data_IF_390414230701
#
_entry.id   IF_390414230701
#
_cell.length_a   1.000
_cell.length_b   1.000
_cell.length_c   1.000
_cell.angle_alpha   90.00
_cell.angle_beta   90.00
_cell.angle_gamma   90.00
#
_symmetry.space_group_name_H-M   'P 1'
#
loop_
_entity.id
_entity.type
_entity.pdbx_description
1 polymer ?
#
# COMPACT_ATOMS: atom_id res chain seq x y z
N UNK A 1 27.84 17.76 -12.71
CA UNK A 1 26.18 17.98 -12.65
C UNK A 1 25.44 16.40 -13.09
N UNK A 2 25.92 15.92 -14.61
CA UNK A 2 25.42 14.20 -14.69
C UNK A 2 25.82 13.04 -13.69
N UNK A 3 26.85 13.28 -13.30
CA UNK A 3 27.17 12.16 -11.93
C UNK A 3 26.14 12.23 -11.36
N UNK A 4 25.71 12.98 -10.43
CA UNK A 4 24.89 13.56 -9.16
C UNK A 4 23.33 13.02 -10.12
N UNK A 5 22.93 13.12 -11.13
CA UNK A 5 21.80 12.77 -11.89
C UNK A 5 21.91 11.34 -11.80
N UNK A 6 22.89 10.31 -12.61
CA UNK A 6 22.98 9.31 -12.68
C UNK A 6 22.69 8.84 -11.49
N UNK A 7 23.73 9.10 -10.53
CA UNK A 7 23.84 8.58 -9.23
C UNK A 7 22.58 8.81 -8.47
N UNK A 8 21.32 9.68 -8.77
CA UNK A 8 20.23 10.02 -8.21
C UNK A 8 19.22 8.78 -9.23
N UNK A 9 19.18 8.74 -10.42
CA UNK A 9 18.74 7.68 -10.68
C UNK A 9 18.90 6.08 -10.33
N UNK A 10 20.09 5.77 -10.45
CA UNK A 10 20.95 4.29 -10.17
C UNK A 10 19.57 4.32 -8.67
N UNK A 11 19.98 5.01 -7.61
CA UNK A 11 19.68 4.63 -6.31
C UNK A 11 18.34 4.67 -6.17
N UNK A 12 17.46 5.41 -7.18
CA UNK A 12 15.81 5.47 -7.41
C UNK A 12 15.23 4.64 -8.61
N UNK A 13 16.30 3.72 -8.49
CA UNK A 13 16.12 2.36 -9.76
C UNK A 13 15.09 1.39 -9.14
N UNK A 14 14.60 0.27 -9.72
CA UNK A 14 14.29 -0.86 -8.93
C UNK A 14 12.58 -1.17 -9.35
N UNK A 15 12.24 -2.23 -8.55
CA UNK A 15 11.06 -2.92 -8.51
C UNK A 15 10.43 -2.97 -7.09
N UNK A 16 9.61 -1.90 -6.69
CA UNK A 16 9.01 -2.22 -5.67
C UNK A 16 7.29 -2.57 -5.73
N UNK A 17 7.58 -4.23 -5.23
CA UNK A 17 6.21 -4.46 -5.05
C UNK A 17 5.54 -4.22 -3.90
N UNK A 18 3.86 -3.86 -4.39
CA UNK A 18 3.09 -3.47 -3.45
C UNK A 18 1.76 -4.15 -3.39
N UNK A 19 1.66 -5.12 -2.31
CA UNK A 19 0.71 -6.01 -1.76
C UNK A 19 -0.24 -5.49 -0.93
N UNK A 20 -1.33 -4.50 -1.67
CA UNK A 20 -2.85 -4.30 -1.26
C UNK A 20 -3.82 -5.13 -0.68
N UNK A 21 -4.41 -5.21 0.25
CA UNK A 21 -5.80 -5.49 1.39
C UNK A 21 -5.55 -6.11 1.78
N UNK A 22 -4.54 -5.82 2.85
CA UNK A 22 -3.81 -6.97 3.67
C UNK A 22 -4.77 -6.77 5.45
N UNK A 23 -5.29 -8.09 4.88
CA UNK A 23 -6.32 -7.73 6.07
C UNK A 23 -6.52 -9.53 6.58
N UNK A 24 -7.38 -9.37 7.94
CA UNK A 24 -7.46 -10.97 9.01
C UNK A 24 -7.71 -12.12 8.07
N UNK A 25 -9.10 -11.64 6.68
CA UNK A 25 -9.72 -12.18 5.73
C UNK A 25 -8.69 -11.51 4.64
N UNK A 26 -8.10 -12.54 4.07
CA UNK A 26 -8.07 -12.92 2.88
C UNK A 26 -7.52 -13.89 1.87
N UNK A 27 -6.92 -14.52 0.81
CA UNK A 27 -6.68 -15.59 0.07
C UNK A 27 -5.11 -16.19 1.20
N UNK A 28 -5.17 -16.53 2.35
CA UNK A 28 -3.95 -16.74 3.14
C UNK A 28 -2.85 -17.88 2.20
N UNK A 29 -3.88 -18.84 1.43
CA UNK A 29 -2.79 -19.82 0.57
C UNK A 29 -1.98 -19.16 -0.26
N UNK A 30 -2.30 -17.97 -1.38
CA UNK A 30 -1.55 -17.06 -1.66
C UNK A 30 -0.67 -16.33 -0.68
N UNK A 31 -0.68 -15.85 0.35
CA UNK A 31 0.04 -14.73 0.71
C UNK A 31 0.95 -15.79 1.36
N UNK A 32 0.65 -16.81 2.19
CA UNK A 32 1.92 -17.75 2.65
C UNK A 32 2.62 -18.37 1.68
N UNK A 33 2.12 -18.66 0.54
CA UNK A 33 3.63 -18.88 -1.10
C UNK A 33 4.02 -18.23 -1.21
N UNK A 34 3.64 -16.77 -1.31
CA UNK A 34 4.31 -15.75 -1.63
C UNK A 34 5.29 -15.28 -1.05
N UNK A 35 4.99 -15.23 0.48
CA UNK A 35 6.25 -14.90 1.73
C UNK A 35 7.12 -16.00 1.76
N UNK A 36 7.10 -17.46 1.38
CA UNK A 36 8.30 -18.24 1.24
C UNK A 36 8.70 -17.74 0.08
N UNK A 37 8.77 -17.24 -1.16
CA UNK A 37 9.48 -16.98 -2.29
C UNK A 37 10.11 -15.84 -1.84
N UNK A 38 9.20 -15.12 -1.20
CA UNK A 38 9.80 -13.54 -0.63
C UNK A 38 10.89 -13.73 -0.03
N UNK A 39 10.90 -14.65 1.07
CA UNK A 39 11.92 -15.01 1.93
C UNK A 39 13.22 -15.68 0.99
N UNK A 40 12.95 -16.23 0.41
CA UNK A 40 14.12 -17.46 -0.58
C UNK A 40 14.80 -16.47 -1.57
N UNK A 41 13.76 -15.53 -1.78
CA UNK A 41 14.71 -14.30 -2.87
C UNK A 41 15.44 -13.31 -2.01
N UNK A 42 14.95 -13.04 -0.27
CA UNK A 42 15.14 -11.77 0.43
C UNK A 42 14.51 -10.61 -0.42
N UNK A 43 13.47 -10.58 -0.58
CA UNK A 43 12.34 -9.76 -1.28
C UNK A 43 11.30 -9.16 0.62
N UNK A 44 11.85 -8.00 0.07
CA UNK A 44 10.65 -6.95 1.25
C UNK A 44 9.73 -6.63 0.87
N UNK A 45 8.64 -6.87 0.58
CA UNK A 45 7.24 -5.79 0.03
C UNK A 45 7.12 -4.91 1.27
N UNK A 46 5.91 -3.83 0.35
CA UNK A 46 5.76 -3.15 0.67
C UNK A 46 4.31 -3.66 0.96
N UNK A 47 3.55 -4.17 1.99
CA UNK A 47 2.32 -4.58 2.85
C UNK A 47 1.22 -3.18 2.84
N UNK A 48 -0.09 -3.34 2.52
CA UNK A 48 -0.96 -2.27 3.01
C UNK A 48 -1.77 -3.25 3.15
N UNK A 49 -1.72 -2.74 4.87
CA UNK A 49 -2.97 -3.85 6.00
C UNK A 49 -4.00 -2.67 6.18
N UNK A 50 -4.51 -3.78 6.52
CA UNK A 50 -6.03 -2.34 6.51
C UNK A 50 -6.14 -2.65 8.31
N UNK A 51 -6.38 -1.75 9.22
CA UNK A 51 -6.25 -1.79 10.18
C UNK A 51 -7.89 -2.34 10.98
N UNK A 52 -9.43 -2.03 10.62
CA UNK A 52 -10.47 -1.85 10.91
C UNK A 52 -10.82 -2.74 9.40
N UNK A 53 -11.05 -4.58 8.82
CA UNK A 53 -11.33 -4.52 7.50
C UNK A 53 -12.66 -4.28 8.05
N UNK A 54 -13.73 -3.07 6.61
CA UNK A 54 -15.25 -3.70 6.82
C UNK A 54 -15.57 -3.89 4.83
N UNK A 55 -14.67 -4.47 4.70
CA UNK A 55 -14.51 -4.60 3.04
C UNK A 55 -15.78 -5.89 2.84
N UNK A 56 -16.94 -6.03 2.60
CA UNK A 56 -18.01 -6.58 2.28
C UNK A 56 -17.27 -8.51 1.20
N UNK A 57 -16.14 -7.78 0.48
CA UNK A 57 -15.37 -8.62 -0.27
C UNK A 57 -14.32 -9.62 0.18
N UNK A 58 -14.16 -8.54 1.14
CA UNK A 58 -12.94 -8.93 1.76
C UNK A 58 -13.07 -10.01 2.73
N UNK A 59 -14.32 -9.61 3.63
CA UNK A 59 -14.81 -10.63 4.92
C UNK A 59 -15.66 -11.74 4.65
N UNK A 60 -15.54 -12.10 2.69
CA UNK A 60 -16.22 -13.71 2.33
C UNK A 60 -14.36 -14.27 2.49
N UNK A 61 -13.46 -14.00 2.22
CA UNK A 61 -12.80 -14.63 2.53
C UNK A 61 -12.55 -15.22 3.87
N UNK A 62 -11.62 -16.86 4.23
CA UNK A 62 -11.56 -17.30 5.41
C UNK A 62 -10.27 -16.24 5.97
N UNK A 63 -10.83 -16.42 7.54
CA UNK A 63 -9.79 -15.89 8.35
C UNK A 63 -8.48 -16.42 8.40
N UNK A 64 -7.54 -16.11 8.64
CA UNK A 64 -6.14 -16.76 9.61
C UNK A 64 -6.47 -17.66 10.59
N UNK A 65 -6.56 -18.40 10.95
CA UNK A 65 -6.57 -19.49 11.90
C UNK A 65 -5.27 -18.92 13.14
N UNK A 66 -4.92 -18.35 12.82
CA UNK A 66 -3.55 -17.60 14.30
C UNK A 66 -3.87 -16.14 14.26
N UNK A 67 -3.28 -15.45 15.62
CA UNK A 67 -3.40 -13.78 15.21
C UNK A 67 -2.77 -13.02 14.15
N UNK A 68 -3.78 -12.83 13.43
CA UNK A 68 -3.16 -11.51 12.31
C UNK A 68 -2.18 -10.78 12.51
N UNK A 69 -2.13 -9.66 13.94
CA UNK A 69 -1.17 -8.97 14.28
C UNK A 69 0.02 -10.02 14.31
N UNK A 70 0.15 -10.68 15.42
CA UNK A 70 1.49 -11.56 15.08
C UNK A 70 2.18 -12.07 13.81
N UNK A 71 1.32 -11.90 12.78
CA UNK A 71 1.54 -12.43 11.59
C UNK A 71 2.48 -10.78 11.23
N UNK A 72 1.93 -9.65 11.03
CA UNK A 72 1.94 -8.52 10.55
C UNK A 72 3.28 -8.23 11.67
N UNK A 73 3.69 -8.24 12.64
CA UNK A 73 4.43 -7.97 13.18
C UNK A 73 5.79 -9.01 13.15
N UNK A 74 5.65 -9.87 12.28
CA UNK A 74 6.95 -11.24 12.24
C UNK A 74 7.00 -10.28 10.42
N UNK A 75 6.07 -9.72 10.05
CA UNK A 75 6.36 -9.10 8.36
C UNK A 75 7.72 -8.16 8.89
N UNK A 76 7.16 -6.93 9.82
CA UNK A 76 7.71 -5.82 10.05
C UNK A 76 9.16 -6.27 10.71
N UNK A 77 9.57 -7.51 11.62
CA UNK A 77 10.61 -7.88 12.13
C UNK A 77 11.27 -8.31 11.63
N UNK A 78 11.20 -9.19 9.68
CA UNK A 78 11.69 -9.31 8.63
C UNK A 78 12.45 -7.67 7.54
N UNK A 79 11.72 -6.74 8.25
CA UNK A 79 11.81 -5.77 7.11
C UNK A 79 11.31 -5.49 6.24
N UNK A 80 10.17 -6.15 6.00
CA UNK A 80 9.17 -5.46 5.22
C UNK A 80 8.09 -4.17 6.01
N UNK A 81 8.09 -3.47 4.78
CA UNK A 81 7.39 -2.74 5.36
C UNK A 81 6.01 -2.39 5.33
N UNK A 82 5.28 -1.88 6.68
CA UNK A 82 4.15 -2.11 6.73
C UNK A 82 3.95 -0.92 6.58
N UNK A 83 2.68 -0.59 5.59
CA UNK A 83 1.82 0.78 5.31
C UNK A 83 0.18 0.62 5.60
N UNK A 84 -0.31 1.59 6.18
CA UNK A 84 -1.60 2.03 6.02
C UNK A 84 -2.29 1.86 5.09
N UNK A 85 -3.22 1.22 4.69
CA UNK A 85 -4.62 0.95 3.41
C UNK A 85 -5.57 1.10 3.77
N UNK A 86 -5.58 3.00 3.87
CA UNK A 86 -7.15 3.18 4.29
C UNK A 86 -7.44 2.72 5.79
N UNK A 87 -8.54 2.77 6.46
CA UNK A 87 -8.73 2.78 7.49
C UNK A 87 -9.80 1.25 7.70
N UNK A 88 -10.58 1.77 6.99
CA UNK A 88 -12.08 0.77 6.75
C UNK A 88 -11.88 -0.14 5.71
N UNK A 89 -11.08 0.25 4.63
CA UNK A 89 -11.37 -0.21 3.54
C UNK A 89 -12.78 -0.42 2.62
N UNK A 90 -13.84 1.00 3.33
CA UNK A 90 -15.39 0.80 3.22
C UNK A 90 -15.50 2.42 2.51
N UNK A 91 -16.07 2.55 1.44
CA UNK A 91 -16.22 3.24 0.47
C UNK A 91 -18.11 3.45 1.10
N UNK A 92 -18.01 4.98 1.36
CA UNK A 92 -19.21 5.61 1.44
C UNK A 92 -19.58 6.51 0.60
N UNK A 93 -18.68 7.34 -0.18
CA UNK A 93 -18.48 8.12 -0.94
C UNK A 93 -18.39 8.05 -2.41
N UNK A 94 -18.14 9.30 -3.25
CA UNK A 94 -17.85 9.02 -4.37
C UNK A 94 -17.20 10.46 -4.61
N UNK A 95 -16.03 10.17 -5.23
CA UNK A 95 -15.11 11.59 -5.46
C UNK A 95 -15.54 11.59 -7.39
N UNK A 96 -15.59 12.61 -7.30
CA UNK A 96 -15.89 13.03 -8.63
C UNK A 96 -14.66 13.53 -9.57
N UNK A 97 -13.77 13.08 -9.44
CA UNK A 97 -12.09 13.60 -10.04
C UNK A 97 -12.29 14.94 -9.36
N UNK A 98 -12.35 15.02 -8.24
CA UNK A 98 -11.88 16.37 -7.29
C UNK A 98 -11.10 15.99 -6.17
N UNK A 99 -10.34 14.18 -6.44
CA UNK A 99 -9.12 13.97 -5.44
C UNK A 99 -7.81 14.27 -5.97
N UNK A 100 -7.25 14.33 -5.26
CA UNK A 100 -5.91 14.78 -5.58
C UNK A 100 -5.00 14.18 -7.05
N UNK A 101 -5.46 13.03 -6.73
CA UNK A 101 -4.94 12.77 -8.18
C UNK A 101 -5.73 12.50 -9.07
N UNK A 102 -7.12 12.72 -9.47
CA UNK A 102 -8.04 12.87 -10.24
C UNK A 102 -8.17 11.52 -10.83
N UNK A 103 -8.17 10.80 -10.10
CA UNK A 103 -9.05 9.55 -10.58
C UNK A 103 -10.55 9.29 -10.18
N UNK A 104 -11.09 9.97 -9.32
CA UNK A 104 -12.57 9.53 -8.95
C UNK A 104 -13.14 8.48 -8.73
N UNK A 105 -14.50 8.04 -8.43
CA UNK A 105 -14.73 6.92 -8.14
C UNK A 105 -14.97 6.54 -6.59
N UNK A 106 -15.26 5.56 -6.10
CA UNK A 106 -15.35 5.31 -4.63
C UNK A 106 -14.53 5.67 -3.53
N UNK A 107 -14.54 6.21 -2.46
CA UNK A 107 -13.69 6.70 -1.37
C UNK A 107 -13.91 6.24 0.14
N UNK A 108 -12.58 6.34 0.65
CA UNK A 108 -12.43 5.97 2.05
C UNK A 108 -12.92 7.40 2.84
N UNK A 109 -11.93 8.34 2.07
CA UNK A 109 -11.58 9.54 2.44
C UNK A 109 -11.44 11.24 1.76
N UNK A 110 -11.93 11.04 0.49
CA UNK A 110 -12.06 12.35 -0.24
C UNK A 110 -13.96 12.63 -0.40
N UNK A 111 -13.85 13.94 -0.06
CA UNK A 111 -15.62 14.45 0.01
C UNK A 111 -15.61 14.48 1.43
N UNK A 112 -15.18 14.34 2.39
CA UNK A 112 -15.64 13.91 3.84
C UNK A 112 -14.72 15.44 4.43
N UNK A 113 -15.04 16.04 5.60
CA UNK A 113 -14.23 17.23 6.83
C UNK A 113 -13.46 16.30 6.98
N UNK A 114 -12.08 17.82 6.65
CA UNK A 114 -10.86 17.19 7.39
C UNK A 114 -10.72 16.63 9.20
N UNK A 115 -11.58 16.93 9.93
CA UNK A 115 -11.87 16.34 11.12
C UNK A 115 -12.07 14.93 11.17
N UNK A 116 -13.04 14.24 10.23
CA UNK A 116 -13.61 12.63 10.03
C UNK A 116 -12.40 12.35 9.44
N UNK A 117 -11.73 12.83 8.58
CA UNK A 117 -10.36 12.18 8.02
C UNK A 117 -9.37 11.96 9.02
N UNK A 118 -9.08 12.62 9.62
CA UNK A 118 -8.36 12.87 10.65
C UNK A 118 -8.71 12.26 11.77
N UNK A 119 -10.13 11.99 12.03
CA UNK A 119 -10.17 10.90 12.96
C UNK A 119 -10.18 9.43 12.98
N UNK A 120 -10.64 8.78 11.25
CA UNK A 120 -10.33 7.99 10.56
C UNK A 120 -8.82 7.38 10.68
N UNK A 121 -7.93 8.21 10.51
CA UNK A 121 -6.32 8.36 10.49
C UNK A 121 -5.97 8.11 11.41
N UNK A 122 -6.36 8.43 12.60
CA UNK A 122 -5.85 8.37 13.96
C UNK A 122 -6.42 7.26 15.09
N UNK A 123 -7.81 7.10 14.31
CA UNK A 123 -8.01 5.24 14.42
C UNK A 123 -7.64 4.43 14.75
N UNK A 124 -6.83 4.22 13.02
CA UNK A 124 -6.61 3.74 12.47
C UNK A 124 -4.31 3.29 12.86
N UNK A 125 -3.94 4.05 13.05
CA UNK A 125 -2.70 4.25 14.00
C UNK A 125 -2.66 3.96 15.34
N UNK A 126 -3.84 4.38 16.14
CA UNK A 126 -4.30 3.80 17.39
C UNK A 126 -4.08 1.98 17.48
N UNK A 127 -5.03 1.51 16.13
CA UNK A 127 -4.99 0.01 16.08
C UNK A 127 -3.31 -0.54 15.63
N UNK A 128 -2.70 0.30 14.94
CA UNK A 128 -1.09 -0.33 14.63
C UNK A 128 -0.46 -0.14 16.09
N UNK A 129 -0.60 1.07 16.77
CA UNK A 129 0.18 1.54 18.01
C UNK A 129 -0.27 0.08 18.90
N UNK A 130 -1.63 -0.06 19.54
CA UNK A 130 -1.95 -1.10 20.32
C UNK A 130 -1.15 -2.33 20.11
N UNK A 131 -1.08 -2.59 18.60
CA UNK A 131 -0.28 -3.89 17.80
C UNK A 131 1.10 -4.08 17.69
N UNK A 132 1.94 -3.01 18.32
CA UNK A 132 2.92 -2.85 18.20
C UNK A 132 3.88 -2.63 17.24
N UNK A 133 2.99 -1.76 15.99
CA UNK A 133 3.32 -1.99 14.80
C UNK A 133 3.89 -0.51 14.67
N UNK A 134 4.70 -0.11 14.13
CA UNK A 134 5.19 1.48 13.47
C UNK A 134 4.94 1.88 11.87
N UNK A 135 4.23 2.70 11.41
CA UNK A 135 3.72 3.37 10.47
C UNK A 135 4.23 4.38 10.10
N UNK A 136 4.88 4.29 9.00
CA UNK A 136 4.80 5.65 8.51
C UNK A 136 4.35 6.52 6.49
N UNK A 137 4.24 5.28 6.36
CA UNK A 137 3.48 4.60 4.96
C UNK A 137 2.08 4.92 4.77
N UNK A 138 1.26 5.52 3.64
CA UNK A 138 -0.01 5.46 3.88
C UNK A 138 -0.04 5.41 1.85
N UNK A 139 -1.34 4.51 1.66
CA UNK A 139 -1.49 4.26 0.53
C UNK A 139 -3.50 4.27 0.87
N UNK A 140 -4.70 5.05 -0.05
CA UNK A 140 -5.57 5.46 -0.24
C UNK A 140 -6.25 4.05 -0.82
N UNK A 141 -7.03 3.34 -0.54
CA UNK A 141 -7.97 2.42 -1.34
C UNK A 141 -8.67 2.85 -2.48
N UNK A 142 -8.69 2.36 -3.61
CA UNK A 142 -9.14 2.95 -4.49
C UNK A 142 -8.09 4.56 -5.28
N UNK A 143 -7.10 4.49 -4.72
CA UNK A 143 -6.43 6.12 -5.00
C UNK A 143 -6.89 7.05 -4.85
N UNK A 144 -7.98 7.11 -4.13
CA UNK A 144 -8.93 8.33 -3.70
C UNK A 144 -8.50 9.23 -2.14
N UNK A 145 -7.67 10.01 -2.41
CA UNK A 145 -7.94 10.96 -1.32
C UNK A 145 -8.16 12.22 -1.80
N UNK A 146 -7.59 13.52 -0.88
CA UNK A 146 -7.76 14.88 -1.63
C UNK A 146 -6.58 15.38 -0.57
N UNK A 147 -6.94 16.61 -0.46
CA UNK A 147 -5.62 18.25 -0.10
C UNK A 147 -5.88 17.82 1.65
N UNK A 148 -7.04 17.15 2.22
CA UNK A 148 -7.30 17.49 3.61
C UNK A 148 -6.84 16.29 3.98
N UNK A 149 -6.57 14.62 3.40
CA UNK A 149 -6.39 13.61 3.57
C UNK A 149 -4.47 13.41 3.38
N UNK A 150 -4.04 14.49 3.14
CA UNK A 150 -2.53 14.80 2.94
C UNK A 150 -2.05 15.80 4.29
N UNK A 151 -2.94 16.05 4.55
CA UNK A 151 -2.61 17.04 5.88
C UNK A 151 -2.83 16.75 7.30
N UNK A 152 -4.01 16.08 6.88
CA UNK A 152 -4.10 15.19 7.95
C UNK A 152 -3.38 13.97 8.50
N UNK A 153 -2.66 13.51 7.68
CA UNK A 153 -1.64 12.54 7.45
C UNK A 153 -0.36 12.64 7.99
N UNK A 154 -0.05 14.47 7.72
CA UNK A 154 1.07 14.69 7.90
C UNK A 154 1.08 15.00 9.42
N UNK A 155 0.05 15.54 9.80
CA UNK A 155 -0.52 16.02 11.13
C UNK A 155 -0.40 14.75 11.89
N UNK A 156 -0.68 13.86 11.79
CA UNK A 156 -0.13 12.19 12.11
C UNK A 156 0.94 11.82 12.17
N UNK A 157 2.04 12.35 11.74
CA UNK A 157 3.27 11.89 11.52
C UNK A 157 3.83 11.50 9.92
N UNK A 158 3.10 10.88 9.64
CA UNK A 158 3.02 10.23 8.22
C UNK A 158 3.02 10.79 6.93
N UNK A 159 4.52 10.95 6.64
CA UNK A 159 5.16 11.30 5.52
C UNK A 159 5.47 10.88 4.31
N UNK A 160 4.71 9.52 4.02
CA UNK A 160 5.27 8.65 2.39
C UNK A 160 3.95 8.07 2.18
N UNK A 161 3.69 8.47 0.93
CA UNK A 161 2.60 8.30 -0.12
C UNK A 161 3.09 7.97 -1.06
N UNK A 162 2.37 6.25 -0.98
CA UNK A 162 2.92 5.20 -2.18
C UNK A 162 1.84 5.29 -3.00
N UNK A 163 1.60 6.59 -3.46
CA UNK A 163 1.19 6.89 -5.08
C UNK A 163 1.09 8.08 -5.93
N UNK A 164 0.68 8.63 -6.35
CA UNK A 164 1.01 9.57 -7.49
C UNK A 164 1.40 8.95 -8.51
N UNK A 165 1.75 10.16 -9.62
CA UNK A 165 2.20 10.09 -11.01
C UNK A 165 3.59 10.15 -11.17
N UNK A 166 4.41 9.79 -11.71
CA UNK A 166 6.17 9.98 -12.02
C UNK A 166 6.68 8.73 -11.88
N UNK A 167 8.06 8.32 -12.68
CA UNK A 167 8.85 7.56 -12.54
C UNK A 167 9.57 7.17 -11.37
N UNK A 168 10.31 8.16 -10.85
CA UNK A 168 10.82 8.48 -9.63
C UNK A 168 9.68 9.43 -8.49
N UNK A 169 10.82 8.81 -6.79
CA UNK A 169 10.13 9.43 -5.81
C UNK A 169 9.96 11.22 -6.28
N UNK A 170 9.35 11.40 -5.33
CA UNK A 170 8.84 13.18 -5.50
C UNK A 170 8.31 13.71 -4.02
N UNK A 171 8.97 14.60 -3.85
CA UNK A 171 8.32 15.58 -2.72
C UNK A 171 7.18 16.82 -2.34
N UNK A 172 6.51 16.56 -2.41
CA UNK A 172 5.27 17.71 -2.15
C UNK A 172 4.68 17.94 -0.70
N UNK A 173 4.82 19.22 -0.67
CA UNK A 173 4.61 19.86 1.09
C UNK A 173 4.73 18.89 2.12
N UNK A 174 5.97 18.56 2.15
CA UNK A 174 6.82 17.81 3.15
C UNK A 174 6.42 16.05 3.39
N UNK A 175 5.53 15.77 2.21
CA UNK A 175 5.25 14.68 1.68
C UNK A 175 5.96 13.72 0.69
N UNK A 176 6.49 12.47 1.08
CA UNK A 176 7.38 11.94 0.27
C UNK A 176 6.30 11.37 -0.88
N UNK A 177 6.05 11.54 -2.02
CA UNK A 177 5.20 10.44 -2.86
C UNK A 177 6.17 9.64 -3.69
N UNK A 178 5.79 7.74 -3.52
CA UNK A 178 6.32 7.17 -4.51
C UNK A 178 5.31 6.78 -5.34
N UNK A 179 5.35 7.03 -6.80
CA UNK A 179 4.57 6.96 -7.74
C UNK A 179 3.96 5.39 -7.97
N UNK A 180 2.94 5.25 -8.64
CA UNK A 180 1.95 4.04 -8.54
C UNK A 180 1.14 3.86 -9.74
N UNK A 181 2.56 4.10 -11.29
CA UNK A 181 1.65 4.22 -12.49
C UNK A 181 1.19 2.95 -13.17
N UNK A 182 1.57 1.49 -13.02
CA UNK A 182 1.21 0.41 -13.48
C UNK A 182 0.45 -0.66 -12.51
N UNK A 183 -0.79 -1.01 -13.24
CA UNK A 183 -1.20 -2.58 -12.46
C UNK A 183 -0.81 -3.74 -13.23
N UNK A 184 -0.01 -3.58 -14.38
CA UNK A 184 0.57 -4.43 -14.77
C UNK A 184 2.11 -4.68 -14.46
N UNK A 185 2.85 -5.77 -14.46
CA UNK A 185 4.38 -5.56 -14.57
C UNK A 185 4.63 -5.33 -16.14
N UNK A 186 5.86 -4.09 -15.79
CA UNK A 186 6.16 -3.30 -16.98
C UNK A 186 7.65 -3.28 -16.78
N UNK A 187 8.55 -4.13 -17.10
CA UNK A 187 10.34 -3.58 -17.24
C UNK A 187 10.50 -2.45 -18.07
N UNK A 188 10.44 -1.34 -17.24
CA UNK A 188 11.61 -0.10 -17.76
C UNK A 188 13.00 -0.27 -17.04
N UNK A 189 14.01 0.48 -17.74
CA UNK A 189 15.49 0.69 -17.64
C UNK A 189 15.69 1.48 -16.43
N UNK A 190 14.81 2.47 -16.21
CA UNK A 190 14.78 3.28 -15.06
C UNK A 190 13.60 3.64 -14.08
N UNK A 191 14.05 4.01 -13.25
CA UNK A 191 12.66 4.62 -12.26
C UNK A 191 12.22 3.44 -11.11
N UNK A 192 11.01 3.89 -10.43
CA UNK A 192 10.07 2.87 -9.63
C UNK A 192 9.26 2.76 -10.24
N UNK A 193 9.47 0.79 -10.43
CA UNK A 193 8.43 0.23 -11.35
C UNK A 193 7.64 -0.21 -10.24
N UNK A 194 6.45 0.27 -9.62
CA UNK A 194 5.59 -0.24 -8.37
C UNK A 194 4.66 -1.14 -8.86
N UNK A 195 4.22 -1.88 -8.27
CA UNK A 195 3.22 -3.07 -9.00
C UNK A 195 2.31 -2.96 -7.93
N UNK A 196 1.05 -2.96 -7.53
CA UNK A 196 -0.07 -2.99 -7.16
C UNK A 196 -0.43 -4.94 -7.45
N UNK A 197 -0.12 -5.29 -6.31
CA UNK A 197 -0.76 -6.70 -6.12
C UNK A 197 -1.66 -6.98 -5.38
N UNK A 198 -2.98 -7.59 -5.73
CA UNK A 198 -4.05 -8.17 -4.90
C UNK A 198 -4.20 -9.20 -5.15
N UNK A 199 -3.72 -10.06 -4.17
CA UNK A 199 -3.59 -11.53 -4.18
C UNK A 199 -4.83 -11.54 -4.11
N UNK A 200 -5.98 -11.18 -3.24
CA UNK A 200 -7.50 -11.55 -3.17
C UNK A 200 -7.91 -12.19 -4.45
N UNK A 201 -7.48 -11.51 -5.08
CA UNK A 201 -8.58 -11.23 -6.83
C UNK A 201 -7.61 -12.20 -8.09
N UNK A 202 -6.28 -12.54 -7.21
CA UNK A 202 -5.60 -13.50 -8.37
C UNK A 202 -6.48 -15.24 -8.15
N UNK A 203 -6.37 -15.53 -9.30
CA UNK A 203 -6.79 -17.33 -9.93
C UNK A 203 -5.38 -17.77 -9.80
N UNK A 204 -5.31 -18.88 -10.13
CA UNK A 204 -4.23 -19.73 -10.14
C UNK A 204 -3.66 -19.77 -10.96
N UNK A 205 -3.92 -19.13 -12.15
CA UNK A 205 -2.85 -18.68 -13.45
C UNK A 205 -2.25 -17.48 -13.41
N UNK A 206 -3.01 -16.60 -12.69
CA UNK A 206 -2.19 -14.87 -12.04
C UNK A 206 -1.22 -15.07 -10.91
N UNK A 207 -1.69 -16.21 -9.89
CA UNK A 207 -0.47 -16.63 -9.08
C UNK A 207 0.88 -16.97 -9.62
N UNK A 208 0.67 -17.82 -10.69
CA UNK A 208 1.79 -18.66 -11.02
C UNK A 208 2.54 -17.85 -11.81
N UNK A 209 1.79 -16.41 -12.79
CA UNK A 209 2.57 -15.56 -13.58
C UNK A 209 3.17 -14.58 -12.69
N UNK A 210 2.79 -14.24 -11.55
CA UNK A 210 3.31 -13.58 -10.61
C UNK A 210 4.37 -14.18 -10.08
N UNK A 211 4.74 -15.56 -9.73
CA UNK A 211 5.69 -16.09 -9.18
C UNK A 211 6.80 -16.63 -10.72
N UNK A 212 6.20 -16.26 -11.34
CA UNK A 212 7.30 -16.01 -12.63
C UNK A 212 8.26 -15.36 -12.48
N UNK A 213 7.54 -14.24 -12.47
CA UNK A 213 7.94 -12.88 -12.72
C UNK A 213 9.21 -12.35 -11.50
N UNK A 214 9.23 -13.48 -10.15
CA UNK A 214 9.85 -12.99 -8.77
C UNK A 214 11.12 -14.13 -9.43
N UNK A 215 10.74 -15.31 -10.30
CA UNK A 215 11.68 -15.85 -10.71
C UNK A 215 13.01 -15.27 -11.89
N UNK A 216 12.36 -14.40 -12.33
CA UNK A 216 13.00 -14.06 -13.71
C UNK A 216 14.11 -12.61 -13.29
#
# INVERSE_FOLDING_TARGET
MFEKIKNYIDKNTGFLLRLDDIAENMKWDFMNKAEIIFDQYNIKPVLGVIPYNKDKELLEHPKINSNFWDKVRSWQNKGWEIGMHGTYHSYKNICNKNDYLGYGGNTEFCNISYDEQLKKIKDGLNKFSKEDISIKTFFAPNHTFDTNTLKALKSCGINKVLDGYGLMPYEEDGIKFVPQLFYKIIRIPFGIQSFQIHLNYYNLKNFENFISFIHD
#
